data_IF_941378836742
#
_entry.id   IF_941378836742
#
_cell.length_a   1.000
_cell.length_b   1.000
_cell.length_c   1.000
_cell.angle_alpha   90.00
_cell.angle_beta   90.00
_cell.angle_gamma   90.00
#
_symmetry.space_group_name_H-M   'P 1'
#
loop_
_entity.id
_entity.type
_entity.pdbx_description
1 polymer ?
#
# COMPACT_ATOMS: atom_id res chain seq x y z
N UNK A 1 -43.86 58.25 23.29
CA UNK A 1 -43.63 57.43 22.54
C UNK A 1 -41.92 57.88 22.43
N UNK A 2 -41.16 56.92 22.65
CA UNK A 2 -40.90 56.19 23.66
C UNK A 2 -39.29 55.55 23.95
N UNK A 3 -38.90 55.50 24.82
CA UNK A 3 -37.15 54.99 25.30
C UNK A 3 -36.96 54.26 24.56
N UNK A 4 -36.03 53.06 24.48
CA UNK A 4 -35.16 52.19 24.50
C UNK A 4 -33.82 52.51 23.88
N UNK A 5 -32.68 52.59 24.77
CA UNK A 5 -31.55 52.31 24.61
C UNK A 5 -31.71 50.87 25.21
N UNK A 6 -30.80 49.74 25.48
CA UNK A 6 -29.77 49.17 24.57
C UNK A 6 -30.33 47.55 24.69
N UNK A 7 -29.31 46.87 23.51
CA UNK A 7 -28.99 45.53 22.99
C UNK A 7 -28.01 45.24 22.27
N UNK A 8 -26.75 45.35 22.24
CA UNK A 8 -25.90 44.33 22.71
C UNK A 8 -26.84 43.06 22.12
N UNK A 9 -27.18 42.79 21.27
CA UNK A 9 -26.72 40.64 20.33
C UNK A 9 -25.29 40.64 20.94
N UNK A 10 -25.30 40.13 21.90
CA UNK A 10 -25.05 39.03 22.42
C UNK A 10 -24.14 38.37 21.41
N UNK A 11 -23.25 38.07 21.70
CA UNK A 11 -22.46 36.97 21.32
C UNK A 11 -22.38 35.50 22.24
N UNK A 12 -24.10 35.27 21.25
CA UNK A 12 -24.66 33.94 21.39
C UNK A 12 -24.15 32.73 19.94
N UNK A 13 -22.47 33.45 20.69
CA UNK A 13 -21.19 31.87 20.12
C UNK A 13 -22.61 30.29 20.12
N UNK A 14 -22.60 29.81 19.07
CA UNK A 14 -23.47 28.57 19.95
C UNK A 14 -22.30 27.77 20.22
N UNK A 15 -21.87 27.61 21.46
CA UNK A 15 -21.32 26.50 22.53
C UNK A 15 -22.33 25.48 22.37
N UNK A 16 -21.92 24.21 21.50
CA UNK A 16 -22.98 23.50 21.06
C UNK A 16 -22.49 22.85 19.75
N UNK A 17 -21.67 23.33 18.57
CA UNK A 17 -20.79 22.80 17.59
C UNK A 17 -19.13 22.97 18.24
N UNK A 18 -19.39 21.86 18.66
CA UNK A 18 -17.51 20.93 19.16
C UNK A 18 -17.70 20.18 17.50
N UNK A 19 -17.33 20.75 16.81
CA UNK A 19 -16.64 20.44 15.62
C UNK A 19 -15.83 18.98 16.09
N UNK A 20 -16.47 17.91 16.41
CA UNK A 20 -15.44 16.71 16.90
C UNK A 20 -14.62 16.26 14.85
N UNK A 21 -13.60 17.33 14.93
CA UNK A 21 -12.70 16.99 13.36
C UNK A 21 -12.15 15.91 14.01
N UNK A 22 -12.00 15.08 14.51
CA UNK A 22 -11.78 14.04 15.06
C UNK A 22 -10.98 13.20 13.61
N UNK A 23 -9.49 13.69 13.35
CA UNK A 23 -8.54 13.49 12.31
C UNK A 23 -8.49 12.38 12.44
N UNK A 24 -9.14 11.08 12.36
CA UNK A 24 -9.16 9.34 11.73
C UNK A 24 -7.64 9.60 11.16
N UNK A 25 -7.20 8.54 11.87
CA UNK A 25 -5.78 8.25 11.11
C UNK A 25 -5.98 8.14 9.57
N UNK A 26 -5.61 8.37 8.88
CA UNK A 26 -5.75 7.40 7.71
C UNK A 26 -5.40 6.37 7.60
N UNK A 27 -5.99 5.55 7.28
CA UNK A 27 -5.86 4.32 7.21
C UNK A 27 -4.10 4.08 6.30
N UNK A 28 -3.11 3.64 6.68
CA UNK A 28 -2.03 3.39 6.10
C UNK A 28 -2.25 2.38 4.98
N UNK A 29 -2.08 2.15 3.50
CA UNK A 29 -2.66 1.55 2.88
C UNK A 29 -1.44 0.01 2.90
N UNK A 30 -2.35 -0.59 3.26
CA UNK A 30 -1.93 -2.28 3.48
C UNK A 30 -1.00 -2.34 1.98
N UNK A 31 0.27 -2.25 2.14
CA UNK A 31 1.16 -2.31 1.38
C UNK A 31 2.26 -3.37 1.97
N UNK A 32 1.73 -5.04 1.03
CA UNK A 32 2.47 -6.18 1.04
C UNK A 32 3.84 -5.70 0.06
N UNK A 33 4.95 -6.82 0.63
CA UNK A 33 5.85 -6.61 0.18
C UNK A 33 4.92 -7.64 -1.39
N UNK A 34 5.47 -7.15 -2.60
CA UNK A 34 5.15 -8.07 -4.09
C UNK A 34 5.58 -8.73 -4.39
N UNK A 35 7.02 -8.64 -4.07
CA UNK A 35 8.18 -10.02 -4.66
C UNK A 35 7.82 -11.42 -4.11
N UNK A 36 7.59 -11.65 -3.15
CA UNK A 36 7.08 -12.90 -2.82
C UNK A 36 5.59 -13.36 -3.64
N UNK A 37 4.67 -13.12 -4.08
CA UNK A 37 3.88 -12.87 -5.08
C UNK A 37 4.48 -13.36 -6.35
N UNK A 38 5.37 -12.98 -6.83
CA UNK A 38 5.72 -12.74 -8.50
C UNK A 38 6.09 -13.76 -8.09
N UNK A 39 7.73 -14.07 -6.48
CA UNK A 39 7.96 -15.88 -6.78
C UNK A 39 7.26 -16.84 -6.96
N UNK A 40 5.74 -16.54 -6.44
CA UNK A 40 5.16 -17.88 -6.04
C UNK A 40 4.40 -17.90 -7.59
N UNK A 41 4.45 -17.16 -8.32
CA UNK A 41 3.88 -17.39 -9.67
C UNK A 41 5.34 -17.86 -10.49
N UNK A 42 6.59 -17.67 -10.44
CA UNK A 42 7.28 -18.44 -11.14
C UNK A 42 7.72 -19.45 -10.54
N UNK A 43 7.46 -20.06 -9.50
CA UNK A 43 7.77 -21.12 -8.79
C UNK A 43 6.66 -21.97 -9.39
N UNK A 44 5.36 -21.80 -9.50
CA UNK A 44 4.02 -22.47 -10.35
C UNK A 44 4.83 -23.18 -11.36
N UNK A 45 4.91 -22.32 -12.39
CA UNK A 45 5.42 -22.51 -13.80
C UNK A 45 6.95 -23.67 -13.52
N UNK A 46 7.50 -23.36 -12.86
CA UNK A 46 8.81 -24.64 -12.49
C UNK A 46 7.90 -25.98 -12.14
N UNK A 47 7.11 -25.91 -11.16
CA UNK A 47 6.23 -26.49 -10.58
C UNK A 47 5.57 -27.70 -11.54
N UNK A 48 4.78 -26.99 -12.61
CA UNK A 48 3.67 -27.81 -13.73
C UNK A 48 5.14 -28.24 -14.76
N UNK A 49 5.91 -27.59 -14.94
CA UNK A 49 7.18 -28.46 -15.90
C UNK A 49 7.30 -29.11 -15.44
N UNK A 50 7.89 -29.50 -13.98
CA UNK A 50 8.35 -30.73 -14.03
C UNK A 50 7.23 -32.04 -13.92
N UNK A 51 5.76 -31.17 -13.19
CA UNK A 51 4.45 -32.31 -13.33
C UNK A 51 4.22 -33.07 -14.67
N UNK A 52 4.08 -31.71 -15.51
CA UNK A 52 4.32 -32.17 -16.86
C UNK A 52 4.78 -33.33 -17.70
N UNK A 53 6.08 -33.23 -17.33
CA UNK A 53 7.47 -34.26 -17.60
C UNK A 53 7.37 -35.31 -16.76
N UNK A 54 6.88 -35.51 -15.58
CA UNK A 54 6.82 -36.69 -15.06
C UNK A 54 5.51 -37.55 -15.59
N UNK A 55 4.40 -36.75 -15.74
CA UNK A 55 3.35 -37.47 -16.53
C UNK A 55 3.15 -37.50 -17.77
N UNK A 56 4.43 -37.53 -18.48
CA UNK A 56 4.32 -37.62 -20.16
C UNK A 56 3.65 -37.07 -20.96
N UNK A 57 2.54 -35.80 -20.56
CA UNK A 57 1.72 -35.10 -21.40
C UNK A 57 2.99 -34.17 -22.78
N UNK A 58 1.83 -33.93 -23.37
CA UNK A 58 2.50 -33.46 -24.77
C UNK A 58 3.11 -32.37 -24.66
N UNK A 59 4.42 -32.30 -25.90
CA UNK A 59 5.60 -31.14 -25.58
C UNK A 59 4.88 -29.58 -25.38
N UNK A 60 4.28 -29.49 -26.27
CA UNK A 60 3.04 -28.14 -26.49
C UNK A 60 2.97 -27.33 -24.74
N UNK A 61 2.32 -28.40 -23.92
CA UNK A 61 1.97 -28.20 -22.63
C UNK A 61 3.43 -27.63 -21.59
N UNK A 62 4.34 -28.53 -21.80
CA UNK A 62 5.70 -28.20 -21.55
C UNK A 62 6.27 -27.27 -21.87
N UNK A 63 5.85 -26.79 -23.35
CA UNK A 63 6.52 -25.23 -23.95
C UNK A 63 5.68 -24.02 -23.31
N UNK A 64 4.74 -23.87 -23.17
CA UNK A 64 3.66 -23.21 -22.52
C UNK A 64 4.35 -23.14 -21.21
N UNK A 65 4.35 -24.35 -19.98
CA UNK A 65 5.20 -23.67 -19.26
C UNK A 65 6.50 -23.04 -18.91
N UNK A 66 7.15 -23.56 -19.92
CA UNK A 66 8.65 -22.75 -19.89
C UNK A 66 8.35 -21.57 -20.75
N UNK A 67 7.36 -20.97 -21.36
CA UNK A 67 7.17 -20.34 -21.71
C UNK A 67 6.81 -18.98 -20.95
N UNK A 68 5.91 -19.22 -20.17
CA UNK A 68 5.41 -18.58 -18.60
C UNK A 68 6.64 -18.25 -17.90
N UNK A 69 7.25 -18.96 -17.45
CA UNK A 69 8.71 -19.05 -17.06
C UNK A 69 9.23 -17.95 -17.31
N UNK A 70 9.80 -18.52 -18.48
CA UNK A 70 10.10 -16.54 -19.25
C UNK A 70 9.99 -15.82 -19.19
N UNK A 71 8.83 -15.74 -19.58
CA UNK A 71 8.05 -14.20 -19.38
C UNK A 71 7.77 -13.57 -18.25
N UNK A 72 7.72 -14.87 -17.28
CA UNK A 72 7.44 -13.98 -15.91
C UNK A 72 8.96 -13.28 -15.32
N UNK A 73 9.66 -13.88 -16.19
CA UNK A 73 11.04 -12.94 -15.13
C UNK A 73 11.26 -11.62 -15.46
N UNK A 74 10.73 -11.13 -16.80
CA UNK A 74 10.98 -9.68 -16.97
C UNK A 74 9.45 -8.96 -15.67
N UNK A 75 8.42 -9.68 -15.50
CA UNK A 75 7.11 -9.47 -14.45
C UNK A 75 8.21 -9.30 -13.00
N UNK A 76 8.88 -10.51 -12.44
CA UNK A 76 9.31 -10.27 -11.23
C UNK A 76 10.33 -9.33 -11.23
N UNK A 77 11.40 -9.11 -12.30
CA UNK A 77 12.26 -7.13 -12.21
C UNK A 77 11.35 -6.96 -11.96
N UNK A 78 10.56 -6.45 -12.67
CA UNK A 78 9.52 -5.37 -11.84
C UNK A 78 9.01 -4.90 -10.62
N UNK A 79 8.69 -6.01 -10.18
CA UNK A 79 8.21 -5.97 -8.39
C UNK A 79 9.38 -5.84 -8.03
N UNK A 80 10.90 -6.30 -7.93
CA UNK A 80 11.81 -6.15 -7.28
C UNK A 80 12.30 -4.72 -7.28
N UNK A 81 12.49 -3.33 -8.98
CA UNK A 81 12.66 -2.69 -9.07
C UNK A 81 11.50 -1.66 -8.30
N UNK A 82 10.01 -2.49 -8.10
CA UNK A 82 8.97 -1.44 -7.89
C UNK A 82 9.00 -1.65 -5.87
N UNK A 83 9.07 -2.98 -5.36
CA UNK A 83 9.24 -3.29 -4.22
C UNK A 83 10.68 -2.52 -3.59
N UNK A 84 12.19 -2.15 -4.23
CA UNK A 84 13.03 -1.26 -3.97
C UNK A 84 12.24 0.08 -3.73
N UNK A 85 12.24 1.14 -4.58
CA UNK A 85 11.30 2.17 -5.06
C UNK A 85 10.34 2.41 -3.95
N UNK A 86 9.44 1.64 -3.73
CA UNK A 86 8.88 1.60 -2.71
C UNK A 86 9.53 1.84 -1.31
N UNK A 87 10.57 0.98 -0.69
CA UNK A 87 11.20 0.93 0.34
C UNK A 87 11.77 2.48 0.74
N UNK A 88 12.46 2.58 -0.74
CA UNK A 88 13.54 4.08 -0.98
C UNK A 88 12.22 5.15 -0.55
N UNK A 89 10.87 4.96 -0.91
CA UNK A 89 10.26 6.36 -0.67
C UNK A 89 9.65 6.16 0.45
N UNK A 90 9.52 4.99 1.67
CA UNK A 90 9.36 5.00 2.88
C UNK A 90 10.74 5.61 3.77
N UNK A 91 12.09 5.23 3.39
CA UNK A 91 13.22 5.70 3.98
C UNK A 91 13.02 7.40 3.96
N UNK A 92 12.40 8.32 2.67
CA UNK A 92 12.69 9.57 2.79
C UNK A 92 10.99 10.19 3.74
N UNK A 93 10.19 9.27 4.07
CA UNK A 93 9.04 9.89 4.57
C UNK A 93 8.80 9.81 6.35
N UNK A 94 9.55 8.96 6.94
CA UNK A 94 10.34 8.98 8.12
C UNK A 94 11.48 9.34 8.45
N UNK A 95 11.68 10.46 8.53
CA UNK A 95 12.88 10.89 9.33
C UNK A 95 12.11 10.40 10.73
N UNK A 96 12.79 10.32 11.60
CA UNK A 96 13.27 9.59 12.85
C UNK A 96 12.99 11.39 14.03
N UNK A 97 11.45 11.18 14.20
CA UNK A 97 11.45 11.83 15.42
C UNK A 97 12.63 12.05 16.67
N UNK A 98 13.65 12.96 16.46
CA UNK A 98 14.78 12.72 17.41
C UNK A 98 14.10 13.97 18.72
N UNK A 99 13.13 13.01 20.14
CA UNK A 99 12.86 13.89 21.14
C UNK A 99 14.42 13.95 21.97
N UNK A 100 14.86 15.37 21.47
CA UNK A 100 15.90 15.89 22.54
C UNK A 100 15.25 15.68 23.99
N UNK A 101 15.31 15.09 25.18
CA UNK A 101 15.05 15.49 26.18
C UNK A 101 15.27 16.84 27.02
N UNK A 102 14.72 17.88 27.29
CA UNK A 102 15.30 19.22 27.80
C UNK A 102 15.35 18.83 29.19
N UNK A 103 16.71 18.95 29.65
CA UNK A 103 17.37 19.95 30.74
C UNK A 103 16.14 20.41 31.74
#
# INVERSE_FOLDING_TARGET
MSDLSPATRADASPAGLTVVTGTKPRPEPLDPPMVPFALAGLAAFVIAAVVLRLAGAPDEWFEIAVAGFVVGIPGLITMIVHDRNRKRRRALTHPEFRVEESS
#
